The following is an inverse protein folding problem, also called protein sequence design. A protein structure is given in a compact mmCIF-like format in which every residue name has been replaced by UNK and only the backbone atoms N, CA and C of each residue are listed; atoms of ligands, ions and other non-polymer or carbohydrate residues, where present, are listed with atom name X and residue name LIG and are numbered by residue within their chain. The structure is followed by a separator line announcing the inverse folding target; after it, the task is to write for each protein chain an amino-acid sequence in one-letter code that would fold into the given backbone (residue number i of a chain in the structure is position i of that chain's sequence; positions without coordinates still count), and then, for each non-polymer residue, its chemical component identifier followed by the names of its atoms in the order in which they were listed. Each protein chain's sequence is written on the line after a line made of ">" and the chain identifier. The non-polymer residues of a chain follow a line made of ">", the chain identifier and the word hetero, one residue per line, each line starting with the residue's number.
data_IF_399699102382
#
_entry.id   IF_399699102382
#
_cell.length_a   1.000
_cell.length_b   1.000
_cell.length_c   1.000
_cell.angle_alpha   90.00
_cell.angle_beta   90.00
_cell.angle_gamma   90.00
#
_symmetry.space_group_name_H-M   'P 1'
#
loop_
_entity.id
_entity.type
_entity.pdbx_description
1 polymer ?
#
# COMPACT_ATOMS: atom_id res chain seq x y z
N UNK A 1 -17.40 3.64 -17.87
CA UNK A 1 -16.56 3.58 -18.87
C UNK A 1 -15.64 4.19 -18.87
N UNK A 2 -14.37 3.52 -18.51
CA UNK A 2 -13.11 4.44 -18.60
C UNK A 2 -12.58 4.13 -20.19
N UNK A 3 -12.10 4.96 -20.26
CA UNK A 3 -11.32 4.82 -21.55
C UNK A 3 -9.35 4.71 -21.25
N UNK A 4 -9.17 3.73 -22.15
CA UNK A 4 -7.99 2.96 -21.93
C UNK A 4 -7.18 4.05 -23.53
N UNK A 5 -6.74 4.97 -22.91
CA UNK A 5 -6.18 5.73 -23.97
C UNK A 5 -4.73 4.99 -24.05
N UNK A 6 -3.85 5.11 -25.09
CA UNK A 6 -2.51 4.35 -24.97
C UNK A 6 -2.27 4.67 -26.80
N UNK A 7 -0.50 4.44 -26.40
CA UNK A 7 0.34 5.08 -27.78
C UNK A 7 -0.08 6.76 -27.53
N UNK A 8 0.11 7.52 -26.48
CA UNK A 8 0.64 9.00 -26.62
C UNK A 8 2.03 9.20 -27.41
N UNK A 9 1.39 10.44 -28.08
CA UNK A 9 2.65 11.04 -28.68
C UNK A 9 4.05 11.47 -27.88
N UNK A 10 3.69 11.75 -26.68
CA UNK A 10 4.52 12.18 -25.61
C UNK A 10 3.76 11.65 -24.32
N UNK A 11 4.96 10.98 -23.84
CA UNK A 11 5.07 10.05 -23.06
C UNK A 11 4.62 11.23 -21.15
N UNK A 12 3.95 10.72 -20.46
CA UNK A 12 3.44 11.07 -19.35
C UNK A 12 4.38 10.80 -18.19
N UNK A 13 5.44 11.77 -17.74
CA UNK A 13 6.74 11.65 -17.02
C UNK A 13 5.90 12.02 -15.10
N UNK A 14 5.93 11.26 -14.19
CA UNK A 14 5.28 11.27 -12.93
C UNK A 14 6.70 10.93 -12.02
N UNK A 15 6.63 11.98 -11.27
CA UNK A 15 8.19 12.17 -10.75
C UNK A 15 7.68 11.83 -9.11
N UNK A 16 8.50 11.07 -8.05
CA UNK A 16 8.09 10.66 -6.56
C UNK A 16 9.79 11.15 -6.16
N UNK A 17 9.42 11.49 -4.92
CA UNK A 17 10.52 11.79 -4.52
C UNK A 17 10.36 10.89 -3.19
N UNK A 18 11.30 10.07 -2.75
CA UNK A 18 11.61 9.33 -1.67
C UNK A 18 13.10 8.92 -1.08
N UNK A 19 13.02 9.61 0.28
CA UNK A 19 14.45 9.61 0.98
C UNK A 19 15.54 9.01 0.99
N UNK A 20 14.64 7.83 1.44
CA UNK A 20 15.33 6.37 1.88
C UNK A 20 14.82 5.03 0.57
N UNK A 21 15.26 5.51 -0.92
CA UNK A 21 15.13 4.47 -1.94
C UNK A 21 15.86 3.13 -1.51
N UNK A 22 15.84 2.54 -0.23
CA UNK A 22 15.85 0.71 0.04
C UNK A 22 15.90 0.30 -0.20
N UNK A 23 15.08 0.02 -1.52
CA UNK A 23 14.38 -1.15 -2.61
C UNK A 23 14.58 -1.13 -3.90
N UNK A 24 13.85 -1.96 -4.12
CA UNK A 24 13.65 -1.94 -5.84
C UNK A 24 11.93 -1.47 -5.73
N UNK A 25 12.19 -0.14 -6.61
CA UNK A 25 10.35 0.53 -6.81
C UNK A 25 10.68 0.03 -8.28
N UNK A 26 9.13 -0.52 -8.73
CA UNK A 26 8.82 -0.46 -10.57
C UNK A 26 7.30 -0.03 -10.55
N UNK A 27 7.14 1.20 -11.41
CA UNK A 27 5.99 1.97 -12.40
C UNK A 27 4.87 0.49 -12.62
N UNK A 28 3.73 0.47 -11.99
CA UNK A 28 2.91 -0.28 -12.51
C UNK A 28 1.75 0.50 -13.07
N UNK A 29 0.89 -0.16 -13.94
CA UNK A 29 -0.42 0.47 -14.41
C UNK A 29 -1.08 -0.33 -14.70
N UNK A 30 -2.63 -0.60 -14.57
CA UNK A 30 -3.66 -1.07 -14.49
C UNK A 30 -4.16 -1.53 -15.68
N UNK A 31 -3.98 -2.93 -16.30
CA UNK A 31 -4.61 -3.64 -17.32
C UNK A 31 -6.15 -2.98 -17.71
N UNK A 32 -6.80 -2.92 -17.00
CA UNK A 32 -8.34 -2.36 -17.81
C UNK A 32 -9.10 -3.80 -17.94
N UNK A 33 -8.47 -5.07 -18.19
CA UNK A 33 -9.63 -5.85 -18.10
C UNK A 33 -10.32 -7.13 -17.19
N UNK A 34 -10.83 -6.23 -16.09
CA UNK A 34 -12.00 -5.77 -15.12
C UNK A 34 -11.31 -6.94 -13.98
N UNK A 35 -9.88 -7.56 -14.11
CA UNK A 35 -8.93 -8.44 -12.96
C UNK A 35 -8.37 -7.45 -12.12
N UNK A 36 -8.25 -7.78 -11.15
CA UNK A 36 -7.03 -7.43 -10.21
C UNK A 36 -5.62 -7.57 -10.56
N UNK A 37 -5.27 -7.32 -12.15
CA UNK A 37 -3.96 -7.32 -12.56
C UNK A 37 -2.97 -5.70 -13.20
N UNK A 38 -1.96 -5.89 -12.26
CA UNK A 38 -1.03 -4.51 -12.26
C UNK A 38 0.05 -5.11 -13.30
N UNK A 39 0.31 -4.50 -14.24
CA UNK A 39 1.42 -4.59 -15.23
C UNK A 39 2.34 -3.05 -15.60
N UNK A 40 3.22 -3.65 -16.13
CA UNK A 40 4.44 -2.49 -15.75
C UNK A 40 4.33 -2.43 -17.65
N UNK A 41 3.57 -2.86 -18.01
CA UNK A 41 3.27 -2.53 -20.02
C UNK A 41 3.44 -1.35 -20.06
N UNK A 42 4.09 -0.58 -20.69
CA UNK A 42 4.18 0.64 -21.50
C UNK A 42 4.45 1.83 -20.74
N UNK A 43 4.69 1.62 -18.88
CA UNK A 43 5.93 2.26 -18.29
C UNK A 43 7.23 1.91 -18.69
N UNK A 44 8.22 2.65 -18.09
CA UNK A 44 9.52 2.85 -17.73
C UNK A 44 9.82 3.28 -16.15
N UNK A 45 10.46 2.57 -15.84
CA UNK A 45 10.84 2.75 -14.13
C UNK A 45 12.22 3.89 -14.62
N UNK A 46 12.78 4.80 -14.36
CA UNK A 46 14.32 5.46 -13.91
C UNK A 46 14.11 5.64 -12.23
N UNK A 47 15.39 4.95 -11.46
CA UNK A 47 15.92 5.65 -10.18
C UNK A 47 16.93 6.51 -10.20
N UNK A 48 16.77 7.61 -9.87
CA UNK A 48 17.81 8.49 -9.48
C UNK A 48 18.29 8.77 -8.10
N UNK A 49 18.99 8.31 -7.37
CA UNK A 49 19.28 8.40 -5.75
C UNK A 49 18.26 8.78 -5.02
N UNK A 50 17.22 9.95 -4.86
CA UNK A 50 15.93 10.25 -4.04
C UNK A 50 14.81 9.77 -4.61
N UNK A 51 14.98 9.85 -6.55
CA UNK A 51 13.87 10.24 -7.12
C UNK A 51 13.39 8.90 -8.08
N UNK A 52 12.10 8.11 -8.15
CA UNK A 52 11.78 7.89 -8.59
C UNK A 52 10.87 8.87 -10.05
N UNK A 53 11.14 8.62 -11.23
CA UNK A 53 10.77 8.96 -12.99
C UNK A 53 9.98 7.86 -13.59
N UNK A 54 8.69 7.82 -13.54
CA UNK A 54 7.82 6.69 -13.97
C UNK A 54 7.61 7.58 -15.15
N UNK A 55 8.06 7.07 -16.81
CA UNK A 55 7.17 6.97 -17.99
C UNK A 55 6.60 6.31 -18.67
N UNK A 56 5.38 6.67 -18.67
CA UNK A 56 4.02 5.71 -19.34
C UNK A 56 3.68 6.63 -20.52
N UNK A 57 3.33 5.43 -21.56
CA UNK A 57 2.86 5.90 -22.69
C UNK A 57 1.20 5.96 -22.97
N UNK A 58 0.56 5.69 -22.15
CA UNK A 58 -0.76 5.42 -21.88
C UNK A 58 -1.19 6.26 -20.22
N UNK A 59 -2.60 6.49 -20.40
CA UNK A 59 -3.31 7.46 -19.08
C UNK A 59 -3.95 6.20 -18.48
N UNK A 60 -4.02 5.84 -17.70
CA UNK A 60 -4.76 4.78 -16.60
C UNK A 60 -4.33 4.75 -15.55
N UNK A 61 -5.07 4.37 -14.26
CA UNK A 61 -4.64 4.37 -12.71
C UNK A 61 -3.14 3.78 -12.66
N UNK A 62 -1.84 4.52 -12.10
CA UNK A 62 -0.88 4.01 -11.91
C UNK A 62 -0.72 3.89 -10.53
N UNK A 63 0.52 3.27 -10.38
CA UNK A 63 0.39 2.60 -9.01
C UNK A 63 2.42 2.56 -8.98
N UNK A 64 2.80 3.24 -7.63
CA UNK A 64 4.11 2.48 -7.44
C UNK A 64 4.79 1.75 -6.81
N UNK A 65 4.98 0.83 -6.66
CA UNK A 65 5.00 -0.79 -6.61
C UNK A 65 6.48 -0.34 -5.83
N UNK A 66 6.37 0.25 -4.99
CA UNK A 66 7.92 -0.21 -3.95
C UNK A 66 8.07 -1.30 -3.14
N UNK A 67 9.14 -2.36 -3.43
CA UNK A 67 9.36 -3.21 -2.69
C UNK A 67 10.88 -3.10 -1.73
N UNK A 68 10.65 -3.14 -0.45
CA UNK A 68 11.79 -2.60 0.12
C UNK A 68 12.63 -3.45 0.20
N UNK A 69 13.72 -3.51 -0.07
CA UNK A 69 15.24 -4.86 0.12
C UNK A 69 15.36 -4.71 1.15
N UNK A 70 14.88 -4.06 2.14
CA UNK A 70 15.60 -3.74 3.77
C UNK A 70 14.04 -4.35 4.33
N UNK A 71 14.01 -5.70 5.00
CA UNK A 71 13.18 -5.67 6.38
C UNK A 71 11.53 -6.49 6.11
N UNK A 72 11.73 -7.64 5.35
CA UNK A 72 10.95 -8.20 5.63
C UNK A 72 11.20 -9.23 7.08
N UNK A 73 12.21 -8.84 7.21
CA UNK A 73 12.75 -9.22 8.75
C UNK A 73 12.55 -8.22 9.82
N UNK A 74 12.13 -6.40 9.77
CA UNK A 74 12.48 -5.56 10.97
C UNK A 74 10.70 -5.12 11.21
N UNK A 75 9.99 -5.81 9.99
CA UNK A 75 8.76 -5.16 10.01
C UNK A 75 7.74 -6.45 10.54
N UNK A 76 8.58 -7.49 10.57
CA UNK A 76 8.08 -8.53 11.36
C UNK A 76 7.55 -8.15 13.22
N UNK A 77 8.78 -7.99 13.79
CA UNK A 77 8.44 -7.51 15.18
C UNK A 77 7.88 -6.47 15.43
N UNK A 78 7.99 -5.29 14.31
CA UNK A 78 6.78 -4.45 14.71
C UNK A 78 5.32 -4.96 14.65
N UNK A 79 5.29 -5.58 13.47
CA UNK A 79 3.52 -5.85 13.47
C UNK A 79 3.02 -6.67 14.64
N UNK A 80 4.16 -7.42 15.22
CA UNK A 80 4.22 -8.55 16.02
C UNK A 80 3.56 -7.89 17.67
N UNK A 81 4.68 -6.75 17.95
CA UNK A 81 4.49 -5.71 18.80
C UNK A 81 2.85 -4.80 19.13
N UNK A 82 3.07 -4.37 17.69
CA UNK A 82 1.43 -3.99 17.70
C UNK A 82 0.09 -5.14 17.48
N UNK A 83 0.25 -6.14 17.44
CA UNK A 83 -0.53 -6.92 17.26
C UNK A 83 -0.91 -7.53 19.05
N UNK A 84 0.40 -7.67 19.48
CA UNK A 84 0.07 -7.98 21.23
C UNK A 84 -0.50 -6.74 22.05
N UNK A 85 -0.20 -5.58 21.68
CA UNK A 85 -0.75 -4.60 22.48
C UNK A 85 -2.48 -4.30 21.70
N UNK A 86 -2.71 -4.43 20.72
CA UNK A 86 -4.04 -4.43 20.11
C UNK A 86 -4.71 -5.58 20.97
N UNK A 87 -4.33 -6.83 21.12
CA UNK A 87 -4.74 -8.26 21.67
C UNK A 87 -5.09 -8.33 23.27
N UNK A 88 -4.39 -7.41 23.77
CA UNK A 88 -4.63 -6.85 25.00
C UNK A 88 -5.71 -5.74 25.41
N UNK A 89 -5.18 -4.75 24.70
CA UNK A 89 -6.14 -3.84 24.81
C UNK A 89 -8.04 -4.19 24.37
N UNK A 90 -8.05 -5.06 23.51
CA UNK A 90 -9.59 -5.70 23.13
C UNK A 90 -9.75 -6.92 24.13
N UNK A 91 -9.04 -7.44 25.22
CA UNK A 91 -9.19 -8.65 26.05
C UNK A 91 -10.10 -6.95 27.22
N UNK A 92 -8.97 -6.77 27.40
CA UNK A 92 -9.59 -5.61 28.63
C UNK A 92 -10.63 -4.82 28.07
N UNK A 93 -11.26 -4.40 27.03
CA UNK A 93 -12.36 -4.06 26.81
C UNK A 93 -13.29 -4.77 27.17
N UNK A 94 -13.08 -6.08 26.54
CA UNK A 94 -14.10 -6.98 26.72
C UNK A 94 -14.68 -7.26 28.51
N UNK A 95 -13.87 -7.24 29.18
CA UNK A 95 -13.85 -8.07 30.06
C UNK A 95 -14.36 -6.46 30.80
N UNK A 96 -14.43 -5.26 30.85
CA UNK A 96 -15.24 -4.41 31.85
C UNK A 96 -16.50 -4.25 31.00
N UNK A 97 -16.06 -4.37 30.10
CA UNK A 97 -17.79 -4.23 29.43
C UNK A 97 -18.82 -5.13 29.68
N UNK A 98 -18.06 -6.68 29.78
CA UNK A 98 -18.83 -7.94 30.02
C UNK A 98 -19.86 -7.66 32.04
N UNK A 99 -18.80 -7.19 32.95
CA UNK A 99 -18.85 -6.57 34.15
C UNK A 99 -20.00 -5.54 33.90
N UNK A 100 -20.11 -4.54 32.93
CA UNK A 100 -20.84 -3.67 33.24
C UNK A 100 -22.39 -4.27 32.85
N UNK A 101 -22.35 -5.09 31.31
CA UNK A 101 -23.42 -5.53 31.68
C UNK A 101 -24.20 -6.43 32.73
N UNK A 102 -23.19 -7.63 33.18
CA UNK A 102 -23.56 -8.08 34.49
C UNK A 102 -24.33 -7.32 35.66
N UNK A 103 -23.75 -6.30 36.18
CA UNK A 103 -23.82 -5.43 36.61
C UNK A 103 -25.31 -4.78 36.44
N UNK A 104 -25.62 -4.27 35.10
CA UNK A 104 -27.04 -3.65 34.50
C UNK A 104 -27.80 -4.63 34.76
N UNK A 105 -27.72 -6.25 34.28
CA UNK A 105 -28.30 -6.79 34.55
C UNK A 105 -28.52 -7.45 36.17
N UNK A 106 -27.96 -7.43 37.27
CA UNK A 106 -28.16 -7.60 38.80
C UNK A 106 -28.69 -5.83 39.13
N UNK A 107 -28.63 -4.96 39.13
CA UNK A 107 -28.74 -3.77 38.98
C UNK A 107 -30.54 -3.51 38.94
N UNK A 108 -30.90 -4.09 37.56
CA UNK A 108 -32.21 -4.01 37.04
C UNK A 108 -33.33 -5.29 37.07
#
# INVERSE_FOLDING_TARGET
>A
MRAKISNLTDNIDMIFKHKDLTGKASCVSWDGKGKLNWTAFGCKTEINNDTIKCSCSHLTFFAVLMIPQSDANITAPHLESLTLISSVGCGISMFFLAVALFMHFLLR
#
